data_IF_491994141690
#
_entry.id   IF_491994141690
#
_cell.length_a   1.000
_cell.length_b   1.000
_cell.length_c   1.000
_cell.angle_alpha   90.00
_cell.angle_beta   90.00
_cell.angle_gamma   90.00
#
_symmetry.space_group_name_H-M   'P 1'
#
loop_
_entity.id
_entity.type
_entity.pdbx_description
1 polymer ?
#
# COMPACT_ATOMS: atom_id res chain seq x y z
N UNK A 1 3.56 8.01 15.74
CA UNK A 1 2.68 7.73 14.70
C UNK A 1 2.02 6.71 14.90
N UNK A 2 0.92 6.46 14.56
CA UNK A 2 -0.18 5.57 15.29
C UNK A 2 -0.59 4.55 13.92
N UNK A 3 -0.09 3.51 13.92
CA UNK A 3 -0.20 2.71 12.44
C UNK A 3 -1.14 1.09 13.02
N UNK A 4 -2.10 0.93 12.00
CA UNK A 4 -2.84 -0.57 12.48
C UNK A 4 -2.31 -1.35 11.32
N UNK A 5 -2.22 -2.49 11.44
CA UNK A 5 -2.40 -3.53 10.19
C UNK A 5 -3.15 -4.81 10.83
N UNK A 6 -4.37 -4.52 9.83
CA UNK A 6 -5.26 -6.31 9.60
C UNK A 6 -4.68 -6.72 8.98
N UNK A 7 -4.46 -8.18 8.95
CA UNK A 7 -5.07 -8.95 8.07
C UNK A 7 -6.22 -9.69 8.01
N UNK A 8 -6.77 -9.84 6.70
CA UNK A 8 -8.38 -10.25 6.48
C UNK A 8 -8.19 -11.21 6.13
N UNK A 9 -7.58 -11.85 4.95
CA UNK A 9 -7.49 -13.38 4.58
C UNK A 9 -6.51 -13.63 4.47
N UNK A 10 -5.78 -15.17 4.42
CA UNK A 10 -4.88 -15.71 4.07
C UNK A 10 -5.11 -16.82 3.05
N UNK A 11 -4.47 -17.14 2.35
CA UNK A 11 -4.51 -18.14 1.09
C UNK A 11 -3.43 -18.88 0.74
N UNK A 12 -2.52 -20.09 0.11
CA UNK A 12 -1.93 -20.47 0.19
C UNK A 12 -1.59 -22.03 -0.56
N UNK A 13 -0.35 -22.01 -0.71
CA UNK A 13 0.26 -23.56 -0.45
C UNK A 13 1.36 -23.54 0.33
N UNK A 14 2.21 -24.64 0.50
CA UNK A 14 3.12 -24.60 1.65
C UNK A 14 4.58 -23.53 0.40
N UNK A 15 4.33 -23.37 -0.43
CA UNK A 15 5.72 -22.49 -0.92
C UNK A 15 5.10 -21.00 -1.68
N UNK A 16 3.75 -21.11 -1.65
CA UNK A 16 3.22 -19.42 -2.61
C UNK A 16 1.76 -19.18 -1.43
N UNK A 17 2.07 -18.00 -0.83
CA UNK A 17 0.80 -17.41 0.45
C UNK A 17 0.78 -16.04 -0.47
N UNK A 18 -0.44 -15.92 -0.35
CA UNK A 18 -1.24 -14.41 -0.68
C UNK A 18 -2.31 -14.22 0.92
N UNK A 19 -1.50 -13.00 1.11
CA UNK A 19 -2.55 -12.34 2.29
C UNK A 19 -2.74 -11.35 2.39
N UNK A 20 -4.39 -10.70 2.65
CA UNK A 20 -5.04 -9.87 1.99
C UNK A 20 -5.06 -8.72 3.57
N UNK A 21 -5.19 -7.38 3.35
CA UNK A 21 -5.11 -6.35 4.72
C UNK A 21 -5.32 -5.42 4.07
N UNK A 22 -6.01 -4.39 5.52
CA UNK A 22 -6.06 -2.89 5.69
C UNK A 22 -4.78 -2.85 6.62
N UNK A 23 -4.08 -1.54 6.18
CA UNK A 23 -2.96 -0.43 7.01
C UNK A 23 -3.70 1.05 7.34
N UNK A 24 -4.20 1.02 7.92
CA UNK A 24 -4.38 2.52 8.51
C UNK A 24 -3.06 3.38 9.26
N UNK A 25 -2.62 4.61 8.71
CA UNK A 25 -1.67 5.33 9.51
C UNK A 25 -1.87 6.71 9.81
N UNK A 26 -1.99 7.21 10.92
CA UNK A 26 -1.93 8.35 10.92
C UNK A 26 -0.90 9.16 11.30
N UNK A 27 -0.91 10.05 9.88
CA UNK A 27 0.38 10.92 9.88
C UNK A 27 0.18 12.23 10.49
N UNK A 28 1.26 12.74 11.32
CA UNK A 28 1.39 14.18 11.86
C UNK A 28 2.12 15.47 10.53
N UNK A 29 2.29 16.29 10.95
CA UNK A 29 2.47 17.85 10.18
C UNK A 29 2.04 18.20 8.81
N UNK A 30 2.47 18.42 8.01
CA UNK A 30 2.08 19.14 6.64
C UNK A 30 1.01 18.10 6.31
N UNK A 31 0.97 16.66 6.01
CA UNK A 31 0.04 15.24 5.52
C UNK A 31 -1.09 15.29 7.04
N UNK A 32 -1.20 15.83 7.92
CA UNK A 32 -1.78 15.97 9.15
C UNK A 32 -3.46 14.89 8.41
N UNK A 33 -3.58 13.80 8.70
CA UNK A 33 -5.07 13.02 8.22
C UNK A 33 -4.47 11.35 8.87
N UNK A 34 -5.64 10.43 8.56
CA UNK A 34 -5.73 9.42 8.15
C UNK A 34 -5.56 8.96 6.63
N UNK A 35 -4.44 7.70 6.77
CA UNK A 35 -4.47 7.57 5.66
C UNK A 35 -4.40 6.12 5.61
N UNK A 36 -5.50 5.11 5.10
CA UNK A 36 -5.67 3.97 4.57
C UNK A 36 -5.02 3.56 3.81
N UNK A 37 -4.69 2.04 3.24
CA UNK A 37 -4.35 1.82 2.39
C UNK A 37 -4.73 -0.23 2.34
N UNK A 38 -5.35 -0.23 1.25
CA UNK A 38 -6.16 -1.74 1.25
C UNK A 38 -4.96 -2.39 0.72
N UNK A 39 -4.52 -3.17 0.83
CA UNK A 39 -3.30 -4.28 -0.56
C UNK A 39 -3.44 -5.90 -0.04
N UNK A 40 -2.73 -6.48 -0.58
CA UNK A 40 -2.27 -7.71 -0.86
C UNK A 40 -0.81 -8.06 -0.73
N UNK A 41 -0.39 -9.02 0.19
CA UNK A 41 1.16 -9.64 -0.44
C UNK A 41 1.21 -11.01 -0.63
N UNK A 42 2.28 -11.09 -1.55
CA UNK A 42 2.94 -12.53 -2.18
C UNK A 42 4.19 -12.60 -1.47
N UNK A 43 4.02 -13.73 -0.73
CA UNK A 43 5.19 -14.32 0.01
C UNK A 43 5.39 -15.59 -1.19
N UNK A 44 6.76 -15.98 -1.67
CA UNK A 44 7.39 -17.44 -1.85
C UNK A 44 8.61 -17.58 -1.02
N UNK A 45 8.04 -19.36 -0.39
CA UNK A 45 8.32 -19.42 0.34
C UNK A 45 9.88 -20.80 -0.04
N UNK A 46 10.84 -20.79 0.63
CA UNK A 46 11.52 -22.21 0.12
C UNK A 46 10.96 -23.82 0.65
N UNK A 47 11.53 -24.65 0.58
CA UNK A 47 11.24 -25.73 1.27
C UNK A 47 11.13 -26.17 2.81
N UNK A 48 12.09 -25.16 3.27
CA UNK A 48 12.25 -25.39 5.07
C UNK A 48 11.29 -24.23 5.18
N UNK A 49 10.20 -23.36 4.71
CA UNK A 49 9.65 -22.59 4.77
C UNK A 49 9.90 -21.14 5.12
N UNK A 50 10.97 -21.10 4.72
CA UNK A 50 11.79 -19.49 4.35
C UNK A 50 11.14 -18.57 3.79
N UNK A 51 11.16 -17.28 4.05
CA UNK A 51 10.75 -16.06 3.17
C UNK A 51 11.85 -16.15 2.37
N UNK A 52 11.70 -16.36 0.62
CA UNK A 52 12.48 -16.16 -0.38
C UNK A 52 12.29 -14.70 -1.52
N UNK A 53 11.15 -14.80 -1.34
CA UNK A 53 10.50 -13.12 -2.25
C UNK A 53 8.73 -12.90 -1.27
N UNK A 54 9.33 -11.70 -1.23
CA UNK A 54 8.17 -10.98 -0.87
C UNK A 54 7.85 -9.50 -1.66
N UNK A 55 6.97 -9.35 -2.47
CA UNK A 55 5.54 -8.65 -3.01
C UNK A 55 4.57 -7.91 -2.47
N UNK A 56 5.09 -6.92 -2.19
CA UNK A 56 3.19 -6.23 -2.07
C UNK A 56 2.55 -5.36 -3.16
N UNK A 57 1.43 -5.87 -3.36
CA UNK A 57 0.29 -5.10 -4.13
C UNK A 57 -0.90 -4.02 -3.44
N UNK A 58 -0.28 -3.07 -3.35
CA UNK A 58 -1.16 -2.07 -3.04
C UNK A 58 -1.80 -0.75 -3.77
N UNK A 59 -2.81 -0.18 -3.64
CA UNK A 59 -2.96 0.84 -4.74
C UNK A 59 -3.22 2.28 -4.27
N UNK A 60 -2.38 2.63 -4.47
CA UNK A 60 -2.10 4.65 -4.32
C UNK A 60 -3.05 5.32 -4.28
N UNK A 61 -3.81 5.01 -5.34
CA UNK A 61 -4.87 5.77 -6.17
C UNK A 61 -6.41 5.67 -5.28
N UNK A 62 -6.56 5.30 -4.57
CA UNK A 62 -7.96 5.49 -4.10
C UNK A 62 -8.14 6.57 -3.07
N UNK A 63 -7.34 6.70 -1.72
CA UNK A 63 -6.97 8.04 -0.84
C UNK A 63 -6.17 9.29 -1.96
N UNK A 64 -5.50 9.21 -2.72
CA UNK A 64 -4.56 10.25 -3.06
C UNK A 64 -6.00 11.11 -4.26
N UNK A 65 -7.01 10.17 -5.00
CA UNK A 65 -7.80 11.36 -5.79
C UNK A 65 -9.28 11.62 -5.19
N UNK A 66 -9.80 11.03 -4.36
CA UNK A 66 -10.78 11.18 -3.22
C UNK A 66 -10.63 12.45 -2.28
N UNK A 67 -9.37 12.96 -2.30
CA UNK A 67 -9.47 13.98 -1.53
C UNK A 67 -8.24 15.11 -1.78
N UNK A 68 -7.63 15.06 -3.46
CA UNK A 68 -6.44 16.05 -3.15
C UNK A 68 -6.57 16.61 -4.74
N UNK A 69 -5.83 18.27 -3.82
CA UNK A 69 -6.39 18.92 -5.27
C UNK A 69 -5.32 19.32 -6.46
N UNK A 70 -4.40 17.97 -6.92
CA UNK A 70 -3.81 17.54 -7.69
C UNK A 70 -3.88 18.43 -8.80
N UNK A 71 -4.82 18.71 -9.36
CA UNK A 71 -4.79 19.41 -10.84
C UNK A 71 -3.57 20.57 -10.66
N UNK A 72 -3.46 21.40 -9.42
CA UNK A 72 -2.62 22.29 -9.32
C UNK A 72 -0.90 22.38 -9.73
N UNK A 73 -0.40 20.83 -9.06
CA UNK A 73 0.93 19.96 -9.47
C UNK A 73 1.06 19.42 -10.33
N UNK A 74 0.29 18.81 -11.01
CA UNK A 74 0.20 18.00 -12.31
C UNK A 74 -0.18 18.80 -13.33
N UNK A 75 -0.52 20.02 -13.56
CA UNK A 75 -0.41 21.12 -14.55
C UNK A 75 1.09 21.70 -14.09
N UNK A 76 1.63 22.05 -13.09
CA UNK A 76 2.56 22.96 -13.28
C UNK A 76 4.06 21.43 -13.70
N UNK A 77 3.83 20.15 -13.63
CA UNK A 77 4.56 19.94 -14.22
C UNK A 77 4.81 19.37 -15.50
N UNK A 78 3.81 19.14 -16.12
CA UNK A 78 3.38 19.24 -17.54
C UNK A 78 3.65 20.43 -17.90
N UNK A 79 3.46 21.57 -17.78
CA UNK A 79 3.37 22.99 -18.16
C UNK A 79 5.18 22.82 -18.19
N UNK A 80 5.80 22.43 -17.99
CA UNK A 80 7.58 22.36 -17.95
C UNK A 80 7.86 21.69 -19.11
N UNK A 81 7.04 20.94 -19.58
CA UNK A 81 7.65 19.58 -20.26
C UNK A 81 7.61 20.38 -21.98
N UNK A 82 6.70 21.63 -22.12
CA UNK A 82 6.86 22.14 -23.32
C UNK A 82 7.83 23.65 -23.28
#
# INVERSE_FOLDING_TARGET
MDVSFEVLNIVGTPTCIFQSWNMEMRTRGRFKGVMSINGATELVLDEDGMVISHTDHWDLWGPVWEGTPLRGAYRWLVGKMG
#
